data_IF_362242066367
#
_entry.id   IF_362242066367
#
_cell.length_a   1.000
_cell.length_b   1.000
_cell.length_c   1.000
_cell.angle_alpha   90.00
_cell.angle_beta   90.00
_cell.angle_gamma   90.00
#
_symmetry.space_group_name_H-M   'P 1'
#
loop_
_entity.id
_entity.type
_entity.pdbx_description
1 polymer ?
#
# COMPACT_ATOMS: atom_id res chain seq x y z
N UNK A 1 -5.81 15.99 13.97
CA UNK A 1 -6.88 16.30 13.12
C UNK A 1 -6.09 16.14 11.44
N UNK A 2 -5.11 16.31 10.93
CA UNK A 2 -4.57 16.11 9.67
C UNK A 2 -4.22 14.58 9.40
N UNK A 3 -3.79 13.79 10.48
CA UNK A 3 -3.48 12.88 10.26
C UNK A 3 -4.48 11.62 9.73
N UNK A 4 -5.62 11.90 10.39
CA UNK A 4 -6.82 11.27 10.23
C UNK A 4 -7.37 11.38 8.83
N UNK A 5 -7.24 12.39 8.60
CA UNK A 5 -7.60 12.96 6.91
C UNK A 5 -6.47 11.67 5.56
N UNK A 6 -5.23 11.91 6.34
CA UNK A 6 -4.29 10.94 5.74
C UNK A 6 -4.07 9.69 5.36
N UNK A 7 -4.68 9.06 6.74
CA UNK A 7 -5.40 7.79 6.88
C UNK A 7 -6.70 7.36 6.18
N UNK A 8 -7.64 8.40 5.94
CA UNK A 8 -8.70 8.26 4.99
C UNK A 8 -8.38 8.16 3.61
N UNK A 9 -7.26 9.04 3.21
CA UNK A 9 -6.92 8.93 1.59
C UNK A 9 -5.97 8.40 1.55
N UNK A 10 -5.03 7.42 1.96
CA UNK A 10 -4.31 6.15 2.17
C UNK A 10 -5.04 5.12 1.86
N UNK A 11 -6.75 4.79 2.51
CA UNK A 11 -7.37 3.97 2.85
C UNK A 11 -8.16 4.06 1.15
N UNK A 12 -8.77 5.49 0.95
CA UNK A 12 -8.80 5.67 -0.53
C UNK A 12 -8.65 5.39 -1.34
N UNK A 13 -7.36 5.33 -1.60
CA UNK A 13 -6.07 5.14 -2.32
C UNK A 13 -6.29 3.26 -2.13
N UNK A 14 -6.41 2.92 -1.69
CA UNK A 14 -6.01 1.09 -1.81
C UNK A 14 -6.91 0.49 -2.30
N UNK A 15 -8.26 1.11 -1.69
CA UNK A 15 -9.62 0.72 -1.96
C UNK A 15 -9.77 0.83 -3.43
N UNK A 16 -9.49 2.34 -4.19
CA UNK A 16 -9.57 2.08 -5.75
C UNK A 16 -8.37 1.43 -6.67
N UNK A 17 -7.20 1.11 -5.40
CA UNK A 17 -6.00 -0.06 -6.30
C UNK A 17 -6.24 -1.29 -7.00
N UNK A 18 -7.19 -1.64 -5.75
CA UNK A 18 -7.81 -3.28 -5.55
C UNK A 18 -8.87 -3.06 -6.51
N UNK A 19 -9.78 -1.92 -6.24
CA UNK A 19 -11.24 -2.20 -7.55
C UNK A 19 -10.21 -2.03 -8.69
N UNK A 20 -9.11 -1.26 -9.60
CA UNK A 20 -8.66 -1.14 -10.32
C UNK A 20 -8.28 -2.62 -10.99
N UNK A 21 -7.39 -3.12 -10.09
CA UNK A 21 -6.82 -4.63 -10.21
C UNK A 21 -7.72 -5.72 -10.93
N UNK A 22 -9.19 -5.53 -9.86
CA UNK A 22 -9.71 -6.04 -9.79
C UNK A 22 -11.26 -6.59 -11.10
N UNK A 23 -11.11 -5.29 -11.69
CA UNK A 23 -11.88 -4.72 -12.72
C UNK A 23 -11.19 -4.56 -13.83
N UNK A 24 -9.68 -5.20 -14.12
CA UNK A 24 -8.73 -5.16 -15.01
C UNK A 24 -8.85 -6.36 -16.28
N UNK A 25 -9.35 -6.41 -17.02
CA UNK A 25 -9.55 -8.20 -17.63
C UNK A 25 -8.56 -8.44 -18.20
N UNK A 26 -7.06 -7.69 -18.40
CA UNK A 26 -6.11 -8.10 -18.95
C UNK A 26 -5.34 -9.10 -17.86
N UNK A 27 -5.46 -8.88 -16.71
CA UNK A 27 -4.95 -9.68 -15.84
C UNK A 27 -5.31 -11.17 -15.29
N UNK A 28 -4.47 -11.99 -14.98
CA UNK A 28 -5.07 -13.62 -14.73
C UNK A 28 -5.35 -13.39 -13.46
N UNK A 29 -5.91 -14.39 -12.78
CA UNK A 29 -6.07 -14.61 -11.61
C UNK A 29 -4.95 -14.41 -11.06
N UNK A 30 -4.22 -14.88 -10.69
CA UNK A 30 -2.57 -15.20 -10.01
C UNK A 30 -2.16 -13.95 -9.93
N UNK A 31 -2.19 -13.29 -11.09
CA UNK A 31 -1.89 -11.51 -11.62
C UNK A 31 -2.19 -10.92 -10.63
N UNK A 32 -3.42 -10.88 -10.24
CA UNK A 32 -4.65 -9.89 -10.14
C UNK A 32 -4.30 -10.49 -8.12
N UNK A 33 -3.97 -11.70 -7.49
CA UNK A 33 -3.91 -12.03 -6.63
C UNK A 33 -2.20 -11.12 -6.38
N UNK A 34 -1.19 -11.18 -7.02
CA UNK A 34 -0.06 -10.91 -6.73
C UNK A 34 -0.07 -8.91 -6.40
N UNK A 35 -1.02 -8.51 -6.93
CA UNK A 35 -1.39 -7.27 -7.30
C UNK A 35 -1.87 -6.31 -6.05
N UNK A 36 -3.23 -7.34 -5.46
CA UNK A 36 -3.64 -7.04 -4.49
C UNK A 36 -2.59 -6.82 -3.56
N UNK A 37 -1.97 -8.12 -2.99
CA UNK A 37 -0.79 -8.05 -2.31
C UNK A 37 -0.19 -7.03 -2.10
N UNK A 38 0.69 -6.41 -3.21
CA UNK A 38 1.09 -5.47 -3.37
C UNK A 38 0.81 -4.16 -2.59
N UNK A 39 -0.50 -3.74 -3.14
CA UNK A 39 -1.38 -2.87 -3.09
C UNK A 39 -1.46 -2.74 -0.93
N UNK A 40 -1.44 -3.72 -0.67
CA UNK A 40 -1.81 -4.23 0.35
C UNK A 40 -1.01 -3.78 1.49
N UNK A 41 1.06 -4.44 1.22
CA UNK A 41 1.68 -4.78 1.71
C UNK A 41 2.76 -2.78 1.40
N UNK A 42 2.63 -2.36 0.15
CA UNK A 42 3.19 -0.85 0.27
C UNK A 42 3.02 0.14 1.08
N UNK A 43 2.51 0.45 1.92
CA UNK A 43 2.44 1.07 3.08
C UNK A 43 3.02 0.62 3.78
N UNK A 44 3.48 -0.66 4.37
CA UNK A 44 4.69 -1.58 5.66
C UNK A 44 5.45 -1.67 4.93
N UNK A 45 5.91 -1.34 3.23
CA UNK A 45 6.91 -1.42 3.25
C UNK A 45 7.74 -0.23 3.24
N UNK A 46 7.09 0.71 2.66
CA UNK A 46 7.96 2.38 3.04
C UNK A 46 7.62 2.65 4.12
N UNK A 47 6.66 2.44 5.07
CA UNK A 47 7.02 2.48 6.74
C UNK A 47 8.25 2.01 6.98
N UNK A 48 8.34 0.95 6.74
CA UNK A 48 9.60 0.14 7.06
C UNK A 48 11.04 0.49 6.61
N UNK A 49 10.58 0.59 5.19
CA UNK A 49 12.15 1.70 4.99
C UNK A 49 12.38 3.24 5.21
N UNK A 50 11.27 4.36 5.53
CA UNK A 50 11.67 5.53 6.67
C UNK A 50 11.99 5.46 7.84
N UNK A 51 11.54 3.83 8.51
CA UNK A 51 12.39 3.08 9.69
C UNK A 51 13.57 3.56 9.40
N UNK A 52 14.03 2.57 8.82
CA UNK A 52 15.34 2.17 8.48
C UNK A 52 16.38 3.30 8.23
N UNK A 53 16.09 4.32 7.28
CA UNK A 53 16.76 5.55 6.86
C UNK A 53 16.87 6.58 8.06
N UNK A 54 15.67 6.26 8.43
CA UNK A 54 15.15 8.03 9.24
C UNK A 54 16.13 7.49 11.32
N UNK A 55 15.89 6.43 11.48
CA UNK A 55 16.31 5.78 13.14
C UNK A 55 17.24 5.20 12.70
N UNK A 56 18.32 5.73 12.98
CA UNK A 56 19.76 5.10 13.16
C UNK A 56 19.87 4.49 14.62
N UNK A 57 19.93 3.10 14.66
CA UNK A 57 19.93 2.69 15.81
C UNK A 57 20.88 2.94 16.78
N UNK A 58 20.71 4.41 18.03
CA UNK A 58 22.05 4.53 19.12
C UNK A 58 22.18 2.99 19.40
N UNK A 59 23.55 2.86 19.12
CA UNK A 59 23.97 2.17 20.06
C UNK A 59 25.16 2.53 20.53
#
# INVERSE_FOLDING_TARGET
>A
MGYALLFLILIGYMIYGIVSVIKNKQLNRAEKTVWIIIIVFLPVLGASMYLRGTFVARH
#
